data_IF_179753666267
#
_entry.id   IF_179753666267
#
_cell.length_a   1.000
_cell.length_b   1.000
_cell.length_c   1.000
_cell.angle_alpha   90.00
_cell.angle_beta   90.00
_cell.angle_gamma   90.00
#
_symmetry.space_group_name_H-M   'P 1'
#
loop_
_entity.id
_entity.type
_entity.pdbx_description
1 polymer ?
#
# COMPACT_ATOMS: atom_id res chain seq x y z
N UNK A 1 -3.27 -16.15 15.30
CA UNK A 1 -2.17 -15.24 15.15
C UNK A 1 -2.35 -14.73 14.02
N UNK A 2 -2.49 -15.65 12.64
CA UNK A 2 -2.35 -15.39 11.47
C UNK A 2 -3.27 -14.49 11.09
N UNK A 3 -4.23 -13.85 11.44
CA UNK A 3 -5.28 -13.01 11.26
C UNK A 3 -5.16 -11.77 11.39
N UNK A 4 -4.52 -11.68 12.84
CA UNK A 4 -3.89 -10.52 13.31
C UNK A 4 -3.24 -9.68 12.62
N UNK A 5 -2.14 -10.73 11.81
CA UNK A 5 -1.15 -10.43 11.02
C UNK A 5 -1.05 -10.05 9.28
N UNK A 6 -2.06 -9.79 9.05
CA UNK A 6 -2.89 -9.70 7.76
C UNK A 6 -2.69 -8.36 7.03
N UNK A 7 -1.98 -8.45 6.14
CA UNK A 7 -1.79 -7.27 5.11
C UNK A 7 -3.31 -6.14 5.42
N UNK A 8 -4.56 -6.81 5.28
CA UNK A 8 -5.99 -5.83 5.49
C UNK A 8 -6.19 -5.57 6.63
N UNK A 9 -5.75 -6.54 8.35
CA UNK A 9 -5.61 -5.91 9.16
C UNK A 9 -4.88 -4.90 9.90
N UNK A 10 -3.57 -4.99 8.95
CA UNK A 10 -2.11 -4.29 9.16
C UNK A 10 -2.75 -2.94 8.70
N UNK A 11 -3.25 -2.67 7.43
CA UNK A 11 -4.21 -1.56 6.55
C UNK A 11 -4.64 -0.59 7.38
N UNK A 12 -5.67 -1.95 7.50
CA UNK A 12 -6.87 -1.43 8.72
C UNK A 12 -6.61 -0.56 9.73
N UNK A 13 -5.43 -1.00 10.72
CA UNK A 13 -4.95 -0.40 11.49
C UNK A 13 -4.10 0.70 11.68
N UNK A 14 -3.48 0.45 10.59
CA UNK A 14 -2.78 1.57 10.01
C UNK A 14 -3.85 3.16 10.04
N UNK A 15 -4.61 3.33 8.89
CA UNK A 15 -5.32 4.39 8.15
C UNK A 15 -6.28 4.36 9.33
N UNK A 16 -6.87 3.34 10.18
CA UNK A 16 -8.25 3.52 11.02
C UNK A 16 -7.55 3.90 12.78
N UNK A 17 -6.90 3.94 12.84
CA UNK A 17 -5.70 4.36 13.82
C UNK A 17 -5.85 5.47 14.28
N UNK A 18 -5.49 6.67 13.02
CA UNK A 18 -5.83 7.90 13.05
C UNK A 18 -7.14 8.57 13.20
N UNK A 19 -8.35 7.93 12.63
CA UNK A 19 -9.15 8.22 12.64
C UNK A 19 -9.82 8.14 14.25
N UNK A 20 -9.49 6.89 14.71
CA UNK A 20 -10.28 6.20 15.99
C UNK A 20 -9.66 7.51 16.85
N UNK A 21 -8.40 7.61 17.11
CA UNK A 21 -7.44 8.96 18.06
C UNK A 21 -8.59 9.92 17.81
N UNK A 22 -8.20 10.73 16.43
CA UNK A 22 -8.83 12.10 16.59
C UNK A 22 -9.87 12.60 16.55
N UNK A 23 -11.02 11.88 15.46
CA UNK A 23 -11.91 12.41 16.00
C UNK A 23 -13.03 11.21 16.63
N UNK A 24 -12.46 11.23 18.05
CA UNK A 24 -13.16 10.89 18.83
C UNK A 24 -12.94 11.03 19.97
N UNK A 25 -13.36 10.96 21.32
CA UNK A 25 -12.93 11.66 22.92
C UNK A 25 -11.29 11.09 22.98
N UNK A 26 -11.08 10.38 22.44
CA UNK A 26 -9.81 9.49 22.63
C UNK A 26 -8.59 10.43 23.02
N UNK A 27 -8.49 11.03 22.04
CA UNK A 27 -7.29 12.10 21.58
C UNK A 27 -7.01 13.13 23.11
N UNK A 28 -8.36 13.61 23.34
CA UNK A 28 -8.13 14.64 24.70
C UNK A 28 -7.81 13.52 25.92
N UNK A 29 -8.31 12.56 25.78
CA UNK A 29 -8.31 11.63 27.05
C UNK A 29 -6.47 11.27 26.93
N UNK A 30 -6.09 10.64 25.86
CA UNK A 30 -4.28 11.00 25.62
C UNK A 30 -3.74 11.53 26.12
N UNK A 31 -4.18 12.62 25.57
CA UNK A 31 -3.18 14.04 25.96
C UNK A 31 -3.28 14.57 27.40
N UNK A 32 -4.20 14.29 28.25
CA UNK A 32 -4.67 14.75 29.74
C UNK A 32 -3.04 13.91 30.41
N UNK A 33 -3.05 12.61 30.64
CA UNK A 33 -1.82 12.40 31.10
C UNK A 33 -0.63 11.85 30.50
N UNK A 34 0.72 12.19 30.86
CA UNK A 34 2.04 12.13 30.16
C UNK A 34 1.88 10.80 29.63
N UNK A 35 1.88 9.39 30.46
CA UNK A 35 1.84 8.47 30.10
C UNK A 35 1.19 7.59 29.14
N UNK A 36 -0.13 8.34 28.94
CA UNK A 36 -1.21 8.17 28.01
C UNK A 36 -0.69 8.24 26.38
N UNK A 37 -0.31 10.17 26.12
CA UNK A 37 0.08 10.34 25.14
C UNK A 37 1.29 9.47 24.91
N UNK A 38 2.55 9.08 25.56
CA UNK A 38 3.61 8.33 25.42
C UNK A 38 3.06 6.72 24.64
N UNK A 39 2.17 6.57 25.07
CA UNK A 39 1.23 5.03 24.78
C UNK A 39 0.61 5.25 23.38
N UNK A 40 0.37 6.61 23.38
CA UNK A 40 -0.60 7.07 21.73
C UNK A 40 0.73 6.50 20.82
N UNK A 41 1.54 7.32 21.10
CA UNK A 41 3.00 7.13 20.21
C UNK A 41 3.45 5.89 20.21
N UNK A 42 4.01 5.27 20.95
CA UNK A 42 4.03 4.06 21.10
C UNK A 42 2.99 3.07 20.13
N UNK A 43 1.84 3.38 20.19
CA UNK A 43 0.79 2.59 19.07
C UNK A 43 0.74 3.29 17.90
N UNK A 44 1.05 4.12 17.53
CA UNK A 44 0.94 4.92 16.28
C UNK A 44 2.75 3.96 15.88
N UNK A 45 3.97 4.22 16.44
CA UNK A 45 4.62 3.33 15.74
C UNK A 45 4.78 2.44 16.12
N UNK A 46 3.86 1.54 16.94
CA UNK A 46 3.91 0.10 16.31
C UNK A 46 3.03 -0.27 15.62
N UNK A 47 1.86 0.59 15.38
CA UNK A 47 0.87 -0.40 13.86
C UNK A 47 1.68 0.27 12.66
N UNK A 48 2.56 1.65 12.60
CA UNK A 48 3.07 1.83 11.78
C UNK A 48 4.30 0.93 10.96
N UNK A 49 5.40 0.42 12.12
CA UNK A 49 6.18 -0.94 12.16
C UNK A 49 5.67 -1.73 11.49
N UNK A 50 4.10 -2.24 12.32
CA UNK A 50 3.29 -3.79 11.61
C UNK A 50 3.71 -3.46 10.18
N UNK A 51 2.71 -2.52 9.83
CA UNK A 51 2.09 -2.65 8.51
C UNK A 51 3.66 -2.52 7.40
N UNK A 52 4.51 -1.52 7.90
CA UNK A 52 5.67 -1.69 6.98
C UNK A 52 6.74 -2.41 7.23
N UNK A 53 6.66 -3.47 8.37
CA UNK A 53 7.06 -4.89 8.24
C UNK A 53 6.64 -5.90 7.27
N UNK A 54 5.09 -5.92 6.80
CA UNK A 54 4.58 -6.87 6.04
C UNK A 54 4.75 -5.97 4.41
N UNK A 55 4.67 -4.58 4.16
CA UNK A 55 5.23 -4.61 2.75
C UNK A 55 6.38 -4.55 2.58
N UNK A 56 7.79 -4.07 3.10
CA UNK A 56 9.13 -3.74 3.04
C UNK A 56 9.40 -5.23 3.07
N UNK A 57 9.05 -5.92 4.03
CA UNK A 57 9.73 -7.36 4.71
C UNK A 57 10.17 -7.85 3.77
N UNK A 58 11.22 -8.35 3.68
CA UNK A 58 11.38 -10.12 3.29
C UNK A 58 10.66 -11.03 3.62
N UNK A 59 9.47 -11.24 3.47
CA UNK A 59 7.99 -12.85 4.07
C UNK A 59 9.30 -13.93 4.15
N UNK A 60 9.87 -14.82 5.29
CA UNK A 60 10.13 -15.55 5.67
C UNK A 60 9.34 -16.83 5.44
N UNK A 61 7.88 -16.48 5.18
CA UNK A 61 6.84 -17.63 5.29
C UNK A 61 6.29 -17.36 3.70
N UNK A 62 6.40 -18.42 3.40
CA UNK A 62 6.62 -18.66 2.07
C UNK A 62 4.71 -18.67 0.75
N UNK A 63 4.60 -17.43 1.27
CA UNK A 63 3.74 -16.99 0.54
C UNK A 63 3.77 -14.97 0.42
N UNK A 64 4.27 -14.90 -0.65
CA UNK A 64 4.77 -13.52 -0.65
C UNK A 64 3.99 -12.96 -1.27
N UNK A 65 3.60 -11.02 -1.08
CA UNK A 65 2.75 -9.91 -1.71
C UNK A 65 3.16 -10.06 -2.82
N UNK A 66 2.05 -10.28 -3.92
CA UNK A 66 3.05 -9.80 -5.48
C UNK A 66 3.22 -8.37 -4.77
N UNK A 67 4.51 -7.79 -5.69
CA UNK A 67 4.92 -5.89 -5.68
C UNK A 67 3.86 -5.35 -5.89
N UNK A 68 3.20 -5.38 -7.19
CA UNK A 68 1.91 -4.81 -6.86
C UNK A 68 1.20 -4.59 -6.41
N UNK A 69 0.34 -5.41 -5.84
CA UNK A 69 -0.41 -5.47 -4.13
C UNK A 69 0.22 -4.91 -3.49
N UNK A 70 1.66 -4.63 -2.79
CA UNK A 70 2.01 -4.28 -2.33
C UNK A 70 2.27 -2.60 -2.24
N UNK A 71 2.79 -2.40 -3.81
CA UNK A 71 2.21 -1.13 -4.01
C UNK A 71 0.61 -0.22 -4.08
N UNK A 72 -0.22 -1.36 -4.56
CA UNK A 72 -1.17 -0.39 -4.45
C UNK A 72 -1.98 -0.40 -2.88
N UNK A 73 -1.06 -1.07 -1.83
CA UNK A 73 -1.29 -1.18 -0.44
C UNK A 73 -0.66 0.49 -0.28
N UNK A 74 0.40 0.83 -0.19
CA UNK A 74 1.05 1.65 0.06
C UNK A 74 -0.10 2.62 -0.76
N UNK A 75 -0.13 3.31 -1.92
CA UNK A 75 -0.84 4.17 -2.71
C UNK A 75 -2.36 4.25 -1.96
N UNK A 76 -3.09 3.04 -1.91
CA UNK A 76 -4.32 3.46 -1.08
C UNK A 76 -4.25 4.20 -0.09
N UNK A 77 -3.35 4.09 0.86
CA UNK A 77 -3.15 5.04 1.66
C UNK A 77 -3.29 6.68 1.75
N UNK A 78 -3.18 6.88 0.66
CA UNK A 78 -2.84 8.44 0.78
C UNK A 78 -4.26 9.29 0.17
N UNK A 79 -5.09 8.69 0.09
CA UNK A 79 -6.69 9.37 -0.23
C UNK A 79 -6.77 9.31 1.20
N UNK A 80 -6.54 8.60 2.35
CA UNK A 80 -6.45 8.97 3.63
C UNK A 80 -6.43 9.30 4.06
N UNK A 81 -4.98 9.78 4.11
CA UNK A 81 -4.34 11.05 4.64
C UNK A 81 -5.12 12.45 4.19
N UNK A 82 -5.60 12.40 3.26
CA UNK A 82 -5.97 13.84 2.54
C UNK A 82 -7.28 13.97 3.53
N UNK A 83 -8.41 12.79 3.23
CA UNK A 83 -9.63 12.43 3.77
C UNK A 83 -9.41 13.18 5.61
N UNK A 84 -8.25 12.61 6.09
CA UNK A 84 -8.28 13.11 7.51
C UNK A 84 -7.37 14.33 7.65
N UNK A 85 -7.09 14.59 6.92
CA UNK A 85 -6.55 15.89 6.76
C UNK A 85 -7.34 16.88 6.66
N UNK A 86 -8.15 16.92 5.54
CA UNK A 86 -9.50 17.70 5.83
C UNK A 86 -10.41 17.41 6.19
N UNK A 87 -10.50 16.82 6.83
CA UNK A 87 -11.62 16.39 8.38
C UNK A 87 -10.86 17.24 9.22
N UNK A 88 -9.60 17.45 10.00
CA UNK A 88 -9.01 18.34 10.98
C UNK A 88 -9.20 19.75 10.16
N UNK A 89 -9.18 20.03 8.80
CA UNK A 89 -9.26 21.32 8.58
C UNK A 89 -10.89 21.89 8.41
N UNK A 90 -11.62 21.18 8.20
CA UNK A 90 -13.20 21.30 8.32
C UNK A 90 -13.52 21.46 9.45
N UNK A 91 -12.82 20.94 10.84
CA UNK A 91 -12.92 20.64 12.32
C UNK A 91 -14.16 22.40 12.56
N UNK A 92 -14.78 22.36 13.19
CA UNK A 92 -15.15 23.79 13.61
C UNK A 92 -14.78 23.86 15.42
N UNK A 93 -14.12 23.07 15.65
CA UNK A 93 -14.14 22.64 17.36
C UNK A 93 -12.33 22.47 17.30
N UNK A 94 -11.90 22.99 18.41
CA UNK A 94 -10.53 22.56 18.70
C UNK A 94 -10.32 21.41 19.09
N UNK A 95 -9.39 20.27 18.26
CA UNK A 95 -8.95 19.11 18.90
C UNK A 95 -8.18 19.15 19.85
N UNK A 96 -8.69 18.30 21.11
CA UNK A 96 -7.64 18.69 22.85
C UNK A 96 -7.71 19.64 23.43
N UNK A 97 -8.68 20.68 22.83
CA UNK A 97 -9.22 22.10 23.25
C UNK A 97 -8.94 21.74 25.05
N UNK A 98 -9.53 20.78 25.69
CA UNK A 98 -8.80 21.57 27.31
C UNK A 98 -7.29 21.23 27.53
N UNK A 99 -6.45 20.10 26.70
CA UNK A 99 -5.48 20.32 27.22
C UNK A 99 -4.42 21.59 27.08
N UNK A 100 -4.34 21.99 25.55
CA UNK A 100 -4.21 22.96 25.38
C UNK A 100 -4.13 24.65 25.50
N UNK A 101 -5.73 24.62 26.03
CA UNK A 101 -5.96 26.00 27.19
C UNK A 101 -5.60 25.42 28.47
N UNK A 102 -5.28 24.27 29.13
CA UNK A 102 -4.98 24.14 30.38
C UNK A 102 -3.12 24.28 30.10
N UNK A 103 -2.46 24.16 29.68
CA UNK A 103 -0.98 24.77 29.70
C UNK A 103 -0.89 26.05 28.95
N UNK A 104 -1.81 26.74 28.61
CA UNK A 104 -2.00 27.70 28.09
C UNK A 104 -0.46 28.92 27.32
N UNK A 105 -0.10 28.04 25.86
CA UNK A 105 1.04 27.69 25.69
C UNK A 105 1.26 29.61 25.14
N UNK A 106 2.11 30.16 25.65
CA UNK A 106 2.43 31.73 25.14
C UNK A 106 2.56 32.33 23.55
N UNK A 107 3.00 32.00 23.00
CA UNK A 107 2.67 31.90 21.49
C UNK A 107 1.52 31.55 20.74
N UNK A 108 0.18 30.60 21.82
CA UNK A 108 -1.17 30.73 21.19
C UNK A 108 -2.18 31.03 22.24
N UNK A 109 -2.18 32.59 22.44
CA UNK A 109 -2.79 33.33 23.71
C UNK A 109 -3.87 32.63 23.65
N UNK A 110 -4.84 32.64 22.80
CA UNK A 110 -6.46 32.89 22.31
C UNK A 110 -6.65 31.12 21.60
N UNK A 111 -8.02 31.17 21.62
CA UNK A 111 -8.53 30.10 20.97
C UNK A 111 -8.08 30.17 19.14
N UNK A 112 -8.15 31.63 18.58
CA UNK A 112 -8.49 31.68 17.32
C UNK A 112 -6.65 31.45 16.72
N UNK A 113 -6.02 31.41 17.88
CA UNK A 113 -4.35 31.33 17.28
C UNK A 113 -4.41 29.66 17.36
N UNK A 114 -4.68 29.09 18.51
CA UNK A 114 -5.18 27.27 18.53
C UNK A 114 -5.79 27.15 17.81
N UNK A 115 -7.02 27.66 16.95
CA UNK A 115 -7.67 27.08 15.69
C UNK A 115 -6.75 27.51 14.41
N UNK A 116 -5.85 28.46 13.84
CA UNK A 116 -4.97 29.14 13.03
C UNK A 116 -3.95 27.45 13.13
N UNK A 117 -3.77 27.42 14.30
CA UNK A 117 -2.43 26.26 14.14
C UNK A 117 -2.77 25.01 13.86
N UNK A 118 -4.07 24.28 14.37
CA UNK A 118 -4.46 23.07 14.08
C UNK A 118 -5.12 23.48 12.73
N UNK A 119 -5.45 24.36 11.95
CA UNK A 119 -5.23 24.13 10.41
C UNK A 119 -3.87 24.17 9.62
N UNK A 120 -3.01 24.82 10.20
CA UNK A 120 -1.80 24.45 9.87
C UNK A 120 -0.97 23.10 10.25
N UNK A 121 -1.66 22.50 11.00
CA UNK A 121 -1.15 21.29 11.57
C UNK A 121 -2.16 20.11 10.30
N UNK A 122 -3.33 20.34 10.21
CA UNK A 122 -4.17 20.22 9.29
C UNK A 122 -3.62 19.74 7.83
N UNK A 123 -2.99 21.13 7.04
CA UNK A 123 -1.86 20.92 6.31
C UNK A 123 -0.63 20.05 6.36
N UNK A 124 0.17 20.25 7.30
CA UNK A 124 0.77 19.49 7.13
C UNK A 124 0.91 18.23 7.56
N UNK A 125 0.16 17.38 8.12
CA UNK A 125 -0.44 16.04 8.45
C UNK A 125 -0.40 15.61 7.05
N UNK A 126 -1.13 16.33 6.01
CA UNK A 126 -1.12 15.81 4.56
C UNK A 126 0.28 15.40 4.10
N UNK A 127 1.31 16.77 4.25
CA UNK A 127 2.26 16.85 3.01
C UNK A 127 3.46 15.68 4.19
N UNK A 128 3.40 15.64 5.70
CA UNK A 128 4.54 15.04 6.30
C UNK A 128 3.97 13.95 5.72
N UNK A 129 3.16 13.17 6.23
CA UNK A 129 2.37 11.62 6.03
C UNK A 129 2.61 10.75 4.45
N UNK A 130 2.55 11.81 3.79
CA UNK A 130 3.16 11.27 2.13
C UNK A 130 4.68 11.08 2.26
N UNK A 131 5.69 11.64 2.89
CA UNK A 131 6.97 11.63 3.43
C UNK A 131 7.39 10.21 2.86
N UNK A 132 7.15 9.27 4.32
CA UNK A 132 7.59 8.08 4.37
C UNK A 132 7.18 7.12 3.22
N UNK A 133 5.59 7.59 2.76
CA UNK A 133 5.02 6.63 1.48
C UNK A 133 5.80 6.38 0.25
N UNK A 134 6.52 8.15 -0.57
CA UNK A 134 7.44 8.17 -1.44
C UNK A 134 8.23 7.16 -1.47
N UNK A 135 9.03 7.27 0.00
CA UNK A 135 10.08 6.43 0.04
C UNK A 135 10.25 5.12 0.12
N UNK A 136 8.83 4.35 0.99
CA UNK A 136 8.59 2.78 0.61
C UNK A 136 8.37 2.82 -0.97
N UNK A 137 7.27 3.73 -1.56
CA UNK A 137 7.27 3.22 -3.17
C UNK A 137 8.54 3.42 -3.82
N UNK A 138 9.76 4.33 -3.73
CA UNK A 138 10.42 4.30 -4.44
C UNK A 138 11.09 2.65 -4.05
N UNK A 139 11.29 2.52 -2.79
CA UNK A 139 12.04 1.28 -2.30
C UNK A 139 11.27 -0.20 -2.80
N UNK A 140 10.23 -0.40 -3.28
CA UNK A 140 9.61 -1.62 -3.63
C UNK A 140 9.37 -1.32 -5.25
N UNK A 141 9.66 -0.11 -5.66
CA UNK A 141 9.75 0.38 -7.22
C UNK A 141 11.25 -0.71 -7.75
N UNK A 142 11.83 -0.35 -6.92
CA UNK A 142 13.43 -0.75 -7.03
C UNK A 142 13.56 -2.54 -6.54
N UNK A 143 12.86 -3.08 -5.84
CA UNK A 143 12.82 -4.08 -5.04
C UNK A 143 11.81 -4.51 -6.86
N UNK A 144 10.88 -4.38 -7.30
CA UNK A 144 10.21 -4.48 -8.42
C UNK A 144 11.19 -4.85 -8.96
N UNK A 145 11.96 -3.88 -10.04
CA UNK A 145 12.64 -3.24 -11.10
C UNK A 145 13.22 -4.70 -10.74
N UNK A 146 14.38 -5.28 -9.75
CA UNK A 146 15.57 -5.89 -9.39
C UNK A 146 15.17 -7.55 -9.80
N UNK A 147 14.21 -7.83 -9.31
CA UNK A 147 13.27 -9.24 -9.49
C UNK A 147 13.07 -9.21 -11.17
N UNK A 148 11.94 -8.98 -11.73
CA UNK A 148 11.81 -8.86 -12.70
C UNK A 148 13.22 -8.94 -14.11
N UNK A 149 14.09 -8.29 -13.67
CA UNK A 149 15.72 -8.77 -14.58
C UNK A 149 15.90 -9.65 -14.35
N UNK A 150 15.88 -10.07 -12.60
CA UNK A 150 16.45 -11.46 -12.06
C UNK A 150 15.69 -12.56 -12.90
N UNK A 151 14.29 -12.64 -12.92
CA UNK A 151 12.99 -13.48 -13.17
C UNK A 151 13.39 -13.42 -14.77
N UNK A 152 13.45 -12.23 -15.57
CA UNK A 152 13.80 -12.42 -17.17
C UNK A 152 14.95 -13.44 -17.46
N UNK A 153 16.12 -12.84 -16.63
CA UNK A 153 17.38 -13.22 -16.89
C UNK A 153 17.25 -14.78 -17.11
N UNK A 154 16.70 -15.60 -15.76
CA UNK A 154 16.46 -16.72 -15.40
C UNK A 154 15.43 -17.50 -16.51
N UNK A 155 14.54 -16.83 -17.14
CA UNK A 155 14.06 -17.42 -18.54
C UNK A 155 14.72 -17.65 -19.32
N UNK A 156 15.25 -16.73 -19.77
CA UNK A 156 16.13 -16.19 -20.95
C UNK A 156 17.26 -17.57 -21.02
N UNK A 157 18.28 -17.76 -19.69
CA UNK A 157 18.96 -18.30 -19.59
C UNK A 157 18.32 -20.02 -19.73
N UNK A 158 17.06 -20.10 -19.28
CA UNK A 158 16.44 -21.76 -19.61
C UNK A 158 15.94 -21.89 -20.95
N UNK A 159 15.88 -20.93 -21.72
CA UNK A 159 15.37 -21.02 -23.06
C UNK A 159 16.71 -21.12 -23.72
N UNK A 160 17.71 -20.44 -23.66
CA UNK A 160 19.25 -21.33 -24.35
C UNK A 160 19.86 -22.16 -24.39
N UNK A 161 19.59 -22.56 -23.01
CA UNK A 161 20.17 -23.82 -22.31
C UNK A 161 19.16 -25.08 -22.90
N UNK A 162 18.22 -24.86 -23.63
CA UNK A 162 16.88 -26.28 -23.77
C UNK A 162 16.64 -26.75 -22.44
N UNK A 163 16.44 -25.81 -21.45
CA UNK A 163 16.47 -26.98 -20.15
C UNK A 163 14.38 -27.15 -20.27
N UNK A 164 14.19 -26.11 -20.86
CA UNK A 164 13.18 -26.23 -20.64
C UNK A 164 11.99 -25.91 -22.08
N UNK A 165 11.53 -27.21 -22.01
CA UNK A 165 10.83 -27.76 -23.63
C UNK A 165 9.34 -27.42 -23.90
N UNK A 166 9.20 -26.54 -22.71
CA UNK A 166 7.51 -25.87 -22.46
C UNK A 166 7.51 -25.09 -24.14
N UNK A 167 8.28 -24.09 -24.37
CA UNK A 167 8.40 -23.26 -25.53
C UNK A 167 8.13 -24.19 -26.51
N UNK A 168 8.77 -25.33 -26.84
CA UNK A 168 9.37 -26.21 -27.97
C UNK A 168 7.96 -26.77 -28.45
N UNK A 169 7.48 -27.46 -27.16
CA UNK A 169 6.00 -28.15 -27.27
C UNK A 169 4.64 -27.17 -27.57
N UNK A 170 4.72 -25.97 -27.13
CA UNK A 170 3.69 -25.06 -27.62
C UNK A 170 4.06 -25.14 -28.99
N UNK A 171 5.37 -24.30 -29.36
CA UNK A 171 5.50 -24.33 -30.80
C UNK A 171 4.89 -25.56 -31.94
N UNK A 172 5.57 -26.59 -31.05
CA UNK A 172 5.14 -27.99 -31.82
C UNK A 172 3.35 -28.12 -31.55
N UNK A 173 2.71 -27.71 -30.61
CA UNK A 173 1.10 -27.72 -30.58
C UNK A 173 0.44 -26.43 -31.95
N UNK A 174 0.96 -25.56 -32.02
CA UNK A 174 0.74 -24.51 -32.73
C UNK A 174 1.29 -25.08 -34.21
N UNK A 175 2.26 -26.01 -34.76
CA UNK A 175 2.52 -26.33 -35.78
C UNK A 175 1.27 -27.06 -35.79
N UNK A 176 1.07 -27.97 -34.98
CA UNK A 176 0.09 -29.29 -35.46
C UNK A 176 -1.31 -28.53 -35.32
N UNK A 177 -1.76 -27.56 -34.73
CA UNK A 177 -3.14 -26.77 -35.18
C UNK A 177 -2.94 -26.28 -36.22
N UNK A 178 -2.11 -25.60 -36.90
CA UNK A 178 -1.82 -24.70 -38.22
C UNK A 178 -1.70 -25.81 -39.54
N UNK A 179 -1.21 -27.25 -39.34
CA UNK A 179 -1.33 -28.41 -40.06
C UNK A 179 -2.79 -29.12 -40.28
N UNK A 180 -3.43 -28.93 -39.13
CA UNK A 180 -4.58 -29.88 -39.27
C UNK A 180 -6.01 -28.54 -40.17
N UNK A 181 -5.47 -27.16 -39.84
CA UNK A 181 -6.26 -26.09 -40.19
C UNK A 181 -5.91 -26.29 -42.18
N UNK A 182 -4.66 -26.46 -42.49
CA UNK A 182 -4.67 -26.24 -43.98
C UNK A 182 -5.26 -27.64 -44.33
N UNK A 183 -5.49 -28.63 -43.56
CA UNK A 183 -5.47 -30.59 -44.03
C UNK A 183 -6.87 -29.56 -44.25
N UNK A 184 -7.72 -29.38 -42.83
CA UNK A 184 -9.56 -28.82 -43.25
C UNK A 184 -9.78 -28.08 -44.52
N UNK A 185 -8.91 -26.96 -44.97
CA UNK A 185 -8.76 -25.91 -46.11
C UNK A 185 -8.74 -26.79 -47.17
N UNK A 186 -7.94 -27.36 -47.86
CA UNK A 186 -7.25 -28.22 -48.48
C UNK A 186 -9.01 -28.96 -48.99
N UNK A 187 -9.17 -30.13 -47.98
CA UNK A 187 -10.69 -31.12 -48.02
C UNK A 187 -11.61 -30.57 -48.22
N UNK A 188 -11.71 -29.52 -48.02
CA UNK A 188 -13.40 -28.31 -48.39
C UNK A 188 -13.01 -28.36 -49.70
N UNK A 189 -11.88 -27.55 -49.87
CA UNK A 189 -11.79 -27.06 -51.43
C UNK A 189 -11.88 -28.36 -52.04
N UNK A 190 -11.70 -29.36 -52.05
CA UNK A 190 -11.34 -30.92 -52.85
C UNK A 190 -12.85 -31.14 -53.22
N UNK A 191 -14.09 -31.19 -51.72
CA UNK A 191 -15.55 -31.81 -52.25
C UNK A 191 -16.02 -30.43 -52.91
N UNK A 192 -15.61 -29.28 -53.13
CA UNK A 192 -16.04 -28.49 -54.08
C UNK A 192 -16.21 -28.19 -55.54
N UNK A 193 -14.98 -29.20 -55.45
CA UNK A 193 -14.54 -29.34 -56.75
C UNK A 193 -15.18 -30.81 -57.32
N UNK A 194 -15.73 -31.68 -56.26
CA UNK A 194 -16.23 -33.19 -56.64
C UNK A 194 -17.93 -32.95 -56.90
N UNK A 195 -18.58 -31.54 -56.06
CA UNK A 195 -19.68 -31.38 -56.41
C UNK A 195 -20.06 -30.47 -57.76
#
# INVERSE_FOLDING_TARGET
WQFLTSAPVAWLAYVGSLFAVYFTPAFSWLMKYHWAHQLMLIAFMMVGYFFFTIIIGADRTGKQLPHLLKLALVISIMPFHAVFAVGILQSQSLIGAEFYETISVPWLPDHAALMADQNIAGQASWFLGEIPLFVVIAALAAQWFRQDDKEAHEIDEAVDSGADDSFDAYNDMLAELARRDEKRAREATLKRFES
#
